data_IF_878978370249
#
_entry.id   IF_878978370249
#
_cell.length_a   1.000
_cell.length_b   1.000
_cell.length_c   1.000
_cell.angle_alpha   90.00
_cell.angle_beta   90.00
_cell.angle_gamma   90.00
#
_symmetry.space_group_name_H-M   'P 1'
#
loop_
_entity.id
_entity.type
_entity.pdbx_description
1 polymer ?
#
# COMPACT_ATOMS: atom_id res chain seq x y z
N UNK A 1 3.42 -10.91 10.30
CA UNK A 1 2.23 -11.44 10.04
C UNK A 1 0.85 -11.16 10.22
N UNK A 2 0.37 -10.19 11.30
CA UNK A 2 -1.02 -9.49 11.06
C UNK A 2 -1.05 -8.57 9.75
N UNK A 3 -0.19 -7.64 9.60
CA UNK A 3 0.15 -7.01 8.36
C UNK A 3 0.47 -8.03 7.17
N UNK A 4 1.30 -8.94 7.16
CA UNK A 4 1.02 -10.04 5.67
C UNK A 4 -0.28 -10.32 5.76
N UNK A 5 -0.90 -10.79 6.95
CA UNK A 5 -2.52 -11.40 6.49
C UNK A 5 -3.15 -9.92 5.59
N UNK A 6 -3.36 -8.82 6.02
CA UNK A 6 -4.00 -7.69 5.63
C UNK A 6 -3.19 -7.48 4.33
N UNK A 7 -2.13 -7.74 3.79
CA UNK A 7 -1.29 -7.02 2.24
C UNK A 7 -1.69 -8.38 1.79
N UNK A 8 -1.68 -9.81 2.00
CA UNK A 8 -2.30 -10.81 1.36
C UNK A 8 -4.15 -10.42 0.96
N UNK A 9 -4.72 -10.03 1.92
CA UNK A 9 -5.93 -9.92 1.81
C UNK A 9 -6.69 -8.84 1.29
N UNK A 10 -6.05 -7.70 1.24
CA UNK A 10 -5.93 -6.36 0.54
C UNK A 10 -5.32 -6.36 -1.10
N UNK A 11 -4.52 -7.01 -1.29
CA UNK A 11 -3.90 -7.63 -2.86
C UNK A 11 -5.12 -8.44 -3.70
N UNK A 12 -5.57 -9.42 -2.76
CA UNK A 12 -6.52 -10.30 -3.11
C UNK A 12 -8.17 -10.12 -2.58
N UNK A 13 -8.23 -8.88 -2.22
CA UNK A 13 -9.79 -8.53 -2.05
C UNK A 13 -10.55 -8.87 -3.28
N UNK A 14 -10.79 -8.31 -4.55
CA UNK A 14 -10.84 -8.73 -5.58
C UNK A 14 -11.66 -10.05 -5.58
N UNK A 15 -10.93 -11.46 -5.01
CA UNK A 15 -11.02 -12.78 -4.93
C UNK A 15 -12.80 -12.86 -4.70
N UNK A 16 -13.26 -12.14 -3.23
CA UNK A 16 -14.41 -12.02 -2.61
C UNK A 16 -15.74 -11.75 -3.20
N UNK A 17 -15.40 -11.19 -4.87
CA UNK A 17 -16.59 -10.67 -5.62
C UNK A 17 -17.07 -12.24 -5.93
N UNK A 18 -15.91 -13.69 -6.13
CA UNK A 18 -16.25 -14.74 -6.12
C UNK A 18 -16.58 -15.76 -5.66
N UNK A 19 -16.64 -15.11 -4.19
CA UNK A 19 -16.66 -15.60 -2.93
C UNK A 19 -18.35 -16.05 -2.49
N UNK A 20 -18.92 -17.30 -2.71
CA UNK A 20 -20.25 -17.71 -2.37
C UNK A 20 -20.08 -17.72 -0.89
N UNK A 21 -20.81 -16.86 -0.28
CA UNK A 21 -21.36 -16.45 1.08
C UNK A 21 -22.56 -17.13 1.54
N UNK A 22 -22.34 -18.79 1.44
CA UNK A 22 -23.72 -19.73 1.38
C UNK A 22 -23.57 -20.32 2.89
N UNK A 23 -22.97 -19.82 3.99
CA UNK A 23 -22.87 -20.86 5.20
C UNK A 23 -23.29 -19.55 6.35
N UNK A 24 -23.96 -20.14 7.13
CA UNK A 24 -23.97 -19.39 8.61
C UNK A 24 -23.10 -19.45 9.55
N UNK A 25 -22.22 -20.41 9.53
CA UNK A 25 -20.88 -20.71 10.32
C UNK A 25 -19.68 -20.20 9.61
N UNK A 26 -19.77 -20.30 7.92
CA UNK A 26 -18.45 -19.48 7.49
C UNK A 26 -18.68 -17.63 7.50
N UNK A 27 -20.26 -17.24 7.70
CA UNK A 27 -19.93 -15.78 7.89
C UNK A 27 -19.84 -15.50 9.37
N UNK A 28 -20.29 -16.67 10.42
CA UNK A 28 -20.14 -16.10 11.91
C UNK A 28 -18.35 -16.67 12.16
N UNK A 29 -18.13 -17.33 11.33
CA UNK A 29 -16.37 -17.67 11.24
C UNK A 29 -15.75 -16.13 11.49
N UNK A 30 -16.37 -15.20 10.29
CA UNK A 30 -15.76 -14.81 9.30
C UNK A 30 -16.20 -12.89 10.14
N UNK A 31 -17.09 -12.88 10.81
CA UNK A 31 -17.48 -11.89 11.89
C UNK A 31 -16.72 -12.03 13.04
N UNK A 32 -16.09 -12.99 13.23
CA UNK A 32 -15.57 -13.26 14.65
C UNK A 32 -14.21 -13.10 13.98
N UNK A 33 -13.65 -13.47 13.29
CA UNK A 33 -12.06 -13.39 12.49
C UNK A 33 -11.92 -11.72 12.44
N UNK A 34 -13.03 -11.19 11.90
CA UNK A 34 -13.03 -9.49 11.53
C UNK A 34 -13.13 -9.12 12.86
N UNK A 35 -13.65 -9.06 14.02
CA UNK A 35 -13.88 -8.37 15.25
C UNK A 35 -12.62 -8.38 15.84
N UNK A 36 -11.84 -10.34 15.69
CA UNK A 36 -10.49 -10.31 16.46
C UNK A 36 -9.49 -9.35 15.88
N UNK A 37 -9.18 -9.71 14.73
CA UNK A 37 -8.45 -8.64 13.46
C UNK A 37 -8.52 -7.40 13.60
N UNK A 38 -9.87 -6.80 13.87
CA UNK A 38 -9.91 -5.22 14.01
C UNK A 38 -9.55 -4.97 14.89
N UNK A 39 -9.61 -5.55 16.40
CA UNK A 39 -9.09 -5.42 17.43
C UNK A 39 -7.68 -5.34 17.38
N UNK A 40 -7.01 -6.46 16.98
CA UNK A 40 -5.52 -6.67 16.53
C UNK A 40 -5.01 -5.50 16.29
N UNK A 41 -5.86 -4.76 15.15
CA UNK A 41 -4.84 -3.79 14.68
C UNK A 41 -4.98 -2.37 15.09
N UNK A 42 -6.44 -2.46 15.86
CA UNK A 42 -6.30 -1.06 16.79
C UNK A 42 -5.34 -1.06 17.90
N UNK A 43 -5.19 -2.02 19.06
CA UNK A 43 -4.40 -2.39 20.08
C UNK A 43 -3.17 -2.52 19.71
N UNK A 44 -2.36 -3.61 17.98
CA UNK A 44 -1.03 -3.78 18.29
C UNK A 44 -0.20 -3.23 16.80
N UNK A 45 -1.10 -2.28 16.16
CA UNK A 45 -0.78 -1.44 15.04
C UNK A 45 -0.53 -0.04 15.39
N UNK A 46 -2.03 0.36 15.25
CA UNK A 46 -2.56 1.76 15.21
C UNK A 46 -1.93 2.61 16.42
N UNK A 47 -1.98 1.90 16.96
CA UNK A 47 -1.35 2.40 18.81
C UNK A 47 0.31 2.80 18.59
N UNK A 48 0.99 2.24 17.79
CA UNK A 48 2.13 2.57 17.41
C UNK A 48 2.87 3.16 16.15
N UNK A 49 1.56 3.52 15.08
CA UNK A 49 1.98 4.60 14.11
C UNK A 49 1.56 5.82 14.48
N UNK A 50 1.74 7.04 13.46
CA UNK A 50 1.54 8.31 13.15
C UNK A 50 0.25 8.01 12.50
N UNK A 51 -0.84 8.30 12.19
CA UNK A 51 -1.47 8.67 11.10
C UNK A 51 -2.40 9.75 11.12
N UNK A 52 -2.37 10.88 10.08
CA UNK A 52 -2.82 11.81 9.77
C UNK A 52 -4.21 11.73 9.34
N UNK A 53 -4.94 10.87 9.12
CA UNK A 53 -6.18 10.48 8.70
C UNK A 53 -6.52 9.46 9.70
N UNK A 54 -7.94 9.17 9.30
CA UNK A 54 -8.84 8.38 10.61
C UNK A 54 -8.25 6.95 11.19
N UNK A 55 -7.88 7.45 12.03
CA UNK A 55 -7.14 6.17 12.33
C UNK A 55 -8.48 4.74 12.59
N UNK A 56 -10.02 5.03 12.48
CA UNK A 56 -10.87 3.95 12.53
C UNK A 56 -10.64 3.19 11.10
N UNK A 57 -10.48 4.22 9.98
CA UNK A 57 -11.05 3.34 8.90
C UNK A 57 -9.41 2.63 8.70
N UNK A 58 -8.46 2.65 9.23
CA UNK A 58 -6.99 1.71 9.20
C UNK A 58 -7.13 0.66 10.10
N UNK A 59 -7.98 0.53 10.82
CA UNK A 59 -8.16 -0.82 11.99
C UNK A 59 -9.12 -1.54 11.22
N UNK A 60 -10.20 -0.74 10.88
CA UNK A 60 -11.27 -1.88 10.29
C UNK A 60 -10.72 -2.33 8.99
N UNK A 61 -10.66 -1.61 8.23
CA UNK A 61 -10.10 -1.94 6.62
C UNK A 61 -9.13 -2.96 6.67
N UNK A 62 -8.12 -2.84 8.26
CA UNK A 62 -7.06 -3.95 8.31
C UNK A 62 -7.39 -5.08 9.10
N UNK A 63 -8.47 -5.49 9.75
CA UNK A 63 -9.50 -6.55 10.56
C UNK A 63 -10.04 -7.05 9.20
N UNK A 64 -10.71 -6.26 7.46
CA UNK A 64 -11.28 -6.74 6.93
C UNK A 64 -10.79 -7.27 6.36
N UNK A 65 -9.20 -6.99 5.36
CA UNK A 65 -8.09 -7.60 4.75
C UNK A 65 -7.40 -8.82 5.43
N UNK A 66 -7.04 -8.71 6.90
CA UNK A 66 -6.24 -9.75 7.67
C UNK A 66 -7.66 -11.03 7.34
N UNK A 67 -9.27 -10.62 8.16
CA UNK A 67 -9.99 -11.90 7.67
C UNK A 67 -9.92 -12.78 6.27
N UNK A 68 -9.84 -11.73 5.18
CA UNK A 68 -9.74 -12.29 4.04
C UNK A 68 -8.47 -13.03 3.26
N UNK A 69 -7.04 -12.57 4.30
CA UNK A 69 -6.08 -13.17 4.07
C UNK A 69 -5.73 -14.61 4.40
N UNK A 70 -6.47 -14.64 5.54
CA UNK A 70 -6.63 -15.71 6.60
C UNK A 70 -7.36 -16.68 5.93
N UNK A 71 -8.73 -16.21 5.43
CA UNK A 71 -9.66 -16.54 4.56
C UNK A 71 -8.96 -17.67 3.51
N UNK A 72 -8.42 -16.97 2.55
CA UNK A 72 -7.53 -17.34 1.47
C UNK A 72 -6.42 -18.35 2.38
N UNK A 73 -5.49 -18.67 2.99
CA UNK A 73 -4.84 -19.62 3.77
C UNK A 73 -5.73 -20.67 4.20
N UNK A 74 -6.96 -20.43 4.95
CA UNK A 74 -7.78 -21.49 4.87
C UNK A 74 -8.40 -21.76 4.14
N UNK A 75 -8.60 -21.55 3.24
CA UNK A 75 -9.30 -22.48 2.13
C UNK A 75 -8.45 -23.14 1.13
N UNK A 76 -6.56 -22.59 1.09
CA UNK A 76 -5.83 -23.51 0.04
C UNK A 76 -5.66 -24.78 1.38
N UNK A 77 -6.12 -24.64 2.96
CA UNK A 77 -5.82 -25.74 3.64
C UNK A 77 -6.94 -27.20 3.67
N UNK A 78 -8.08 -26.14 3.59
CA UNK A 78 -9.33 -27.14 3.36
C UNK A 78 -9.26 -27.39 2.23
N UNK A 79 -8.74 -27.02 0.90
CA UNK A 79 -8.73 -27.85 -0.33
C UNK A 79 -7.83 -28.92 -0.15
N UNK A 80 -6.49 -28.92 0.22
CA UNK A 80 -5.89 -29.75 0.60
C UNK A 80 -6.14 -30.95 1.16
N UNK A 81 -7.21 -30.45 2.58
CA UNK A 81 -8.02 -31.97 3.46
C UNK A 81 -9.17 -32.42 2.17
N UNK A 82 -9.48 -32.06 1.80
CA UNK A 82 -10.25 -32.63 1.16
C UNK A 82 -9.90 -32.98 -0.15
N UNK A 83 -9.26 -32.80 -0.83
CA UNK A 83 -8.56 -33.36 -2.41
C UNK A 83 -7.63 -34.51 -2.45
N UNK A 84 -6.59 -34.02 -0.98
CA UNK A 84 -5.63 -35.06 -0.96
C UNK A 84 -4.75 -35.42 -2.29
N UNK A 85 -4.50 -34.64 -3.15
CA UNK A 85 -4.01 -34.64 -4.35
C UNK A 85 -2.57 -34.09 -4.25
N UNK A 86 -1.84 -34.23 -5.15
CA UNK A 86 -0.48 -33.56 -5.14
C UNK A 86 -0.58 -32.25 -5.78
N UNK A 87 -1.45 -32.14 -6.55
CA UNK A 87 -1.89 -30.56 -7.11
C UNK A 87 -2.54 -29.59 -5.93
N UNK A 88 -3.08 -30.00 -4.89
CA UNK A 88 -3.31 -29.49 -3.82
C UNK A 88 -2.58 -29.35 -3.03
N UNK A 89 -1.69 -30.14 -2.81
CA UNK A 89 -0.33 -29.77 -1.98
C UNK A 89 0.39 -29.03 -3.20
N UNK A 90 0.46 -28.91 -3.95
CA UNK A 90 1.49 -27.72 -5.05
C UNK A 90 0.64 -26.76 -4.40
N UNK A 91 -0.63 -25.94 -4.80
CA UNK A 91 -1.65 -24.99 -4.38
C UNK A 91 -0.97 -24.55 -2.75
N UNK A 92 -1.47 -25.42 -2.09
CA UNK A 92 -1.03 -25.22 -0.62
C UNK A 92 0.65 -24.48 -0.10
N UNK A 93 1.72 -25.09 -0.81
CA UNK A 93 2.67 -25.01 -0.71
C UNK A 93 2.98 -23.88 -1.61
N UNK A 94 2.57 -23.43 -2.49
CA UNK A 94 2.90 -22.25 -3.30
C UNK A 94 2.50 -21.10 -2.46
N UNK A 95 1.17 -20.69 -2.25
CA UNK A 95 0.13 -20.29 -1.33
C UNK A 95 0.71 -19.52 0.07
N UNK A 96 0.93 -20.72 1.18
CA UNK A 96 1.81 -20.56 2.23
C UNK A 96 3.47 -20.10 2.02
N UNK A 97 3.85 -21.00 0.81
CA UNK A 97 5.75 -20.64 0.83
C UNK A 97 5.49 -18.80 0.32
N UNK A 98 4.73 -18.47 -0.56
CA UNK A 98 4.65 -17.18 -0.84
C UNK A 98 4.38 -16.20 0.15
N UNK A 99 3.35 -16.25 0.95
CA UNK A 99 3.16 -15.41 2.29
C UNK A 99 3.99 -15.70 3.23
N UNK A 100 4.85 -17.06 3.54
CA UNK A 100 6.19 -17.13 4.90
C UNK A 100 7.34 -15.73 4.06
N UNK A 101 7.29 -16.16 2.64
CA UNK A 101 8.51 -15.30 2.04
C UNK A 101 8.01 -13.59 2.66
N UNK A 102 7.01 -13.82 1.67
CA UNK A 102 6.35 -12.05 1.76
C UNK A 102 6.17 -11.63 3.81
N UNK A 103 6.21 -12.27 4.10
CA UNK A 103 5.85 -11.64 5.44
C UNK A 103 7.21 -11.66 6.36
N UNK A 104 7.94 -13.23 6.29
CA UNK A 104 8.97 -12.71 7.17
C UNK A 104 10.48 -13.16 6.70
N UNK A 105 10.59 -13.39 5.67
CA UNK A 105 11.98 -13.32 4.67
C UNK A 105 12.12 -12.02 4.15
N UNK A 106 11.30 -11.00 3.34
CA UNK A 106 11.37 -9.96 2.65
C UNK A 106 12.10 -8.84 3.87
N UNK A 107 12.89 -7.84 3.46
CA UNK A 107 12.78 -6.55 4.46
C UNK A 107 11.83 -5.90 4.83
N UNK A 108 10.82 -5.63 3.88
CA UNK A 108 9.85 -4.94 4.17
C UNK A 108 8.93 -5.98 3.18
N UNK A 109 7.33 -5.88 4.20
CA UNK A 109 6.21 -6.37 3.41
C UNK A 109 5.65 -5.37 2.03
N UNK A 110 5.29 -5.74 1.03
CA UNK A 110 5.07 -5.04 -0.24
C UNK A 110 3.80 -6.21 -0.93
N UNK A 111 2.66 -5.11 -1.51
CA UNK A 111 2.07 -6.15 -2.79
C UNK A 111 2.54 -6.80 -3.68
N UNK A 112 4.24 -6.08 -4.09
CA UNK A 112 4.58 -6.57 -5.30
C UNK A 112 5.10 -8.48 -4.89
N UNK A 113 5.46 -8.14 -3.36
CA UNK A 113 6.10 -9.50 -3.12
C UNK A 113 4.44 -10.97 -2.75
N UNK A 114 3.81 -10.38 -2.90
CA UNK A 114 2.38 -11.00 -3.25
C UNK A 114 2.14 -11.54 -4.23
N UNK A 115 2.51 -10.83 -5.27
CA UNK A 115 2.22 -11.57 -7.09
C UNK A 115 2.20 -12.57 -6.93
N UNK A 116 3.71 -13.10 -7.03
CA UNK A 116 3.57 -14.96 -7.19
C UNK A 116 2.59 -15.81 -6.90
N UNK A 117 1.71 -15.39 -5.86
CA UNK A 117 0.78 -15.89 -4.87
C UNK A 117 -0.81 -15.75 -5.99
N UNK A 118 -0.75 -14.59 -6.69
CA UNK A 118 -2.39 -14.67 -7.24
C UNK A 118 -2.44 -15.79 -8.08
N UNK A 119 -1.62 -17.02 -9.12
CA UNK A 119 -2.21 -17.51 -9.86
C UNK A 119 -2.80 -18.53 -9.47
N UNK A 120 -1.77 -19.09 -8.26
CA UNK A 120 -2.47 -20.00 -6.79
C UNK A 120 -3.40 -19.91 -6.08
N UNK A 121 -4.09 -18.71 -6.04
CA UNK A 121 -5.53 -17.85 -5.56
C UNK A 121 -6.30 -17.90 -6.33
N UNK A 122 -6.17 -17.41 -7.37
CA UNK A 122 -7.24 -17.51 -8.39
C UNK A 122 -7.84 -19.29 -9.16
N UNK A 123 -6.72 -19.86 -9.21
CA UNK A 123 -7.16 -21.44 -8.75
C UNK A 123 -7.78 -21.95 -8.55
N UNK A 124 -7.68 -21.49 -7.29
CA UNK A 124 -8.20 -22.12 -6.00
C UNK A 124 -9.61 -21.14 -6.33
N UNK A 125 -10.12 -20.05 -6.12
CA UNK A 125 -11.16 -19.07 -6.07
C UNK A 125 -12.08 -20.00 -7.41
N UNK A 126 -10.90 -20.19 -8.54
CA UNK A 126 -12.47 -20.49 -9.24
C UNK A 126 -12.51 -22.29 -9.10
N UNK A 127 -11.74 -23.18 -8.54
CA UNK A 127 -12.14 -24.39 -8.12
C UNK A 127 -13.34 -24.63 -7.11
N UNK A 128 -13.07 -23.58 -6.16
CA UNK A 128 -14.53 -23.41 -5.13
C UNK A 128 -15.69 -22.84 -5.83
N UNK A 129 -15.60 -21.88 -6.68
CA UNK A 129 -16.44 -21.31 -7.42
C UNK A 129 -17.03 -22.48 -8.35
N UNK A 130 -16.59 -23.29 -9.13
CA UNK A 130 -17.43 -23.58 -9.91
C UNK A 130 -17.78 -25.18 -9.17
N UNK A 131 -17.55 -25.51 -8.13
CA UNK A 131 -17.90 -26.67 -7.18
C UNK A 131 -19.52 -26.44 -6.69
N UNK A 132 -19.66 -24.69 -6.97
CA UNK A 132 -21.15 -23.97 -6.18
C UNK A 132 -22.59 -23.72 -6.85
N UNK A 133 -21.81 -23.45 -8.40
CA UNK A 133 -22.58 -23.49 -9.39
C UNK A 133 -23.86 -23.76 -10.08
N UNK A 134 -25.16 -23.29 -10.56
CA UNK A 134 -25.43 -23.96 -11.70
C UNK A 134 -25.34 -22.73 -12.69
N UNK A 135 -24.82 -22.75 -14.15
CA UNK A 135 -25.14 -21.58 -15.13
C UNK A 135 -25.55 -20.85 -15.06
N UNK A 136 -25.52 -19.15 -14.99
CA UNK A 136 -26.84 -17.96 -15.28
C UNK A 136 -26.21 -16.97 -15.83
N UNK A 137 -27.07 -16.10 -16.59
CA UNK A 137 -26.10 -14.77 -17.09
C UNK A 137 -25.42 -13.87 -15.96
N UNK A 138 -25.81 -13.75 -14.69
CA UNK A 138 -25.30 -13.13 -13.52
C UNK A 138 -23.87 -13.74 -13.28
N UNK A 139 -23.33 -14.31 -13.93
CA UNK A 139 -21.86 -14.88 -13.99
C UNK A 139 -20.68 -13.66 -14.04
N UNK A 140 -21.65 -12.60 -14.92
CA UNK A 140 -20.01 -11.47 -14.69
C UNK A 140 -20.17 -10.37 -13.82
N UNK A 141 -21.33 -10.30 -13.08
CA UNK A 141 -21.21 -8.94 -11.91
C UNK A 141 -19.94 -8.82 -10.85
N UNK A 142 -19.34 -10.27 -10.77
CA UNK A 142 -18.44 -10.25 -9.59
C UNK A 142 -17.44 -10.11 -10.59
N UNK A 143 -17.14 -10.05 -11.87
CA UNK A 143 -16.10 -9.63 -12.76
C UNK A 143 -15.53 -8.22 -12.74
N UNK A 144 -17.35 -7.37 -12.79
CA UNK A 144 -17.30 -6.30 -13.27
C UNK A 144 -16.97 -5.31 -11.66
N UNK A 145 -17.28 -5.87 -10.59
CA UNK A 145 -17.01 -5.27 -9.42
C UNK A 145 -15.43 -5.42 -9.20
N UNK A 146 -14.85 -7.02 -9.34
CA UNK A 146 -13.61 -6.77 -9.08
C UNK A 146 -12.30 -6.06 -9.94
N UNK A 147 -13.29 -5.38 -11.38
CA UNK A 147 -12.15 -5.00 -12.66
C UNK A 147 -12.14 -3.25 -11.71
N UNK A 148 -13.69 -2.87 -11.47
CA UNK A 148 -13.84 -1.48 -10.90
C UNK A 148 -12.98 -0.83 -9.70
N UNK A 149 -12.46 -2.05 -8.77
CA UNK A 149 -12.14 -1.90 -6.93
C UNK A 149 -10.11 -1.82 -8.18
N UNK A 150 -10.00 -3.02 -8.52
CA UNK A 150 -9.12 -2.64 -9.44
C UNK A 150 -8.73 -1.90 -10.21
N UNK A 151 -9.27 -0.78 -10.83
CA UNK A 151 -9.43 -0.10 -11.60
C UNK A 151 -9.28 1.38 -10.64
N UNK A 152 -10.15 1.42 -10.09
CA UNK A 152 -10.11 2.42 -8.57
C UNK A 152 -8.67 2.66 -7.92
N UNK A 153 -8.25 1.46 -7.47
CA UNK A 153 -6.69 1.37 -7.02
C UNK A 153 -5.73 2.13 -7.59
N UNK A 154 -5.89 1.49 -9.03
CA UNK A 154 -4.63 2.04 -9.80
C UNK A 154 -4.94 3.30 -10.19
N UNK A 155 -5.91 3.76 -10.22
CA UNK A 155 -6.11 5.45 -10.59
C UNK A 155 -5.87 6.04 -9.43
N UNK A 156 -5.68 5.72 -8.34
CA UNK A 156 -5.06 6.21 -6.94
C UNK A 156 -3.80 5.99 -7.15
N UNK A 157 -3.09 5.30 -6.94
CA UNK A 157 -1.51 4.74 -7.69
C UNK A 157 -1.25 5.79 -8.38
N UNK A 158 -1.87 5.88 -9.61
CA UNK A 158 -1.49 6.75 -11.11
C UNK A 158 -0.96 8.11 -10.37
N UNK A 159 -2.58 8.56 -9.79
CA UNK A 159 -2.66 9.99 -9.50
C UNK A 159 -1.31 10.22 -8.58
N UNK A 160 -1.95 9.63 -7.62
CA UNK A 160 -0.17 9.76 -6.43
C UNK A 160 1.54 9.40 -6.84
N UNK A 161 1.39 8.84 -7.78
CA UNK A 161 2.40 9.18 -8.48
C UNK A 161 2.98 10.25 -9.60
N UNK A 162 2.37 10.53 -10.18
CA UNK A 162 2.37 11.87 -11.00
C UNK A 162 2.43 12.94 -9.65
N UNK A 163 1.78 13.01 -8.58
CA UNK A 163 2.02 14.29 -7.77
C UNK A 163 3.45 14.53 -7.40
N UNK A 164 4.42 13.24 -7.67
CA UNK A 164 6.17 13.51 -7.36
C UNK A 164 6.81 13.75 -9.01
N UNK A 165 6.05 13.48 -10.23
CA UNK A 165 6.19 14.04 -11.42
C UNK A 165 6.29 15.76 -11.58
N UNK A 166 5.36 15.85 -10.82
CA UNK A 166 4.29 17.39 -11.20
C UNK A 166 5.23 18.03 -10.12
N UNK A 167 5.74 17.49 -8.86
CA UNK A 167 6.71 18.58 -7.98
C UNK A 167 7.79 18.63 -8.55
N UNK A 168 8.55 18.01 -9.37
CA UNK A 168 9.82 17.68 -9.74
C UNK A 168 9.47 18.71 -10.98
N UNK A 169 8.59 18.81 -11.87
CA UNK A 169 8.62 19.60 -13.10
C UNK A 169 8.41 21.07 -12.45
N UNK A 170 7.83 21.09 -11.31
CA UNK A 170 7.55 22.80 -10.88
C UNK A 170 8.85 23.17 -9.96
N UNK A 171 9.55 22.14 -9.51
CA UNK A 171 10.69 22.41 -9.24
C UNK A 171 12.05 23.03 -9.92
N UNK A 172 12.00 22.25 -11.34
CA UNK A 172 12.85 22.62 -12.52
C UNK A 172 12.35 23.78 -13.06
N UNK A 173 11.56 24.33 -12.85
CA UNK A 173 10.51 25.59 -13.71
C UNK A 173 11.08 26.69 -12.40
N UNK A 174 11.08 26.55 -11.40
CA UNK A 174 11.63 27.56 -10.46
C UNK A 174 12.80 27.73 -10.18
N UNK A 175 14.02 26.40 -10.28
CA UNK A 175 15.05 26.60 -9.82
C UNK A 175 15.92 25.49 -10.58
N UNK A 176 15.63 25.18 -12.05
CA UNK A 176 16.46 24.85 -12.94
C UNK A 176 17.64 25.51 -13.22
N UNK A 177 17.52 27.26 -13.16
CA UNK A 177 18.76 27.98 -13.52
C UNK A 177 20.22 27.82 -12.39
N UNK A 178 19.62 27.00 -11.37
CA UNK A 178 20.49 26.93 -10.66
C UNK A 178 20.05 25.40 -9.50
N UNK A 179 20.31 24.33 -10.31
CA UNK A 179 19.88 23.50 -10.30
C UNK A 179 21.30 22.96 -9.50
N UNK A 180 22.46 23.21 -9.64
CA UNK A 180 23.62 22.74 -8.80
C UNK A 180 23.67 23.09 -7.08
N UNK A 181 22.58 24.27 -7.51
CA UNK A 181 22.35 24.06 -5.51
C UNK A 181 21.29 23.40 -5.18
N UNK A 182 20.66 22.85 -5.73
CA UNK A 182 19.69 22.40 -5.44
C UNK A 182 19.85 20.52 -4.86
N UNK A 183 19.40 20.38 -3.59
CA UNK A 183 19.22 19.17 -2.69
C UNK A 183 17.82 18.68 -2.73
N UNK A 184 17.84 17.28 -2.72
CA UNK A 184 16.25 16.96 -2.72
C UNK A 184 16.06 16.00 -1.51
N UNK A 185 15.09 15.48 -0.99
CA UNK A 185 14.86 14.43 -0.20
C UNK A 185 13.61 14.08 -0.75
N UNK A 186 13.32 12.47 -0.54
CA UNK A 186 12.50 11.86 -1.50
C UNK A 186 13.25 10.70 -2.35
N UNK A 187 12.49 10.19 -2.37
CA UNK A 187 13.20 8.58 -3.45
C UNK A 187 12.32 8.33 -4.34
N UNK A 188 12.84 7.34 -5.16
CA UNK A 188 11.90 6.43 -6.51
C UNK A 188 11.76 7.51 -7.92
N UNK A 189 10.01 8.15 -8.20
CA UNK A 189 9.77 8.15 -8.65
C UNK A 189 10.61 10.06 -8.64
N UNK A 190 10.16 10.48 -7.85
CA UNK A 190 10.94 12.21 -7.42
C UNK A 190 12.16 12.02 -7.79
N UNK A 191 13.46 10.90 -7.27
CA UNK A 191 14.75 11.26 -7.23
C UNK A 191 14.83 10.95 -8.93
N UNK A 192 14.22 10.48 -9.44
CA UNK A 192 14.36 10.44 -11.20
C UNK A 192 14.29 11.22 -11.69
N UNK A 193 12.91 12.36 -11.30
CA UNK A 193 12.63 12.93 -12.16
C UNK A 193 13.64 14.32 -11.36
N UNK A 194 14.08 14.62 -10.57
CA UNK A 194 15.10 15.38 -9.61
C UNK A 194 16.33 15.60 -10.29
N UNK A 195 16.77 14.48 -10.80
CA UNK A 195 18.32 13.83 -10.99
C UNK A 195 18.34 14.26 -12.97
N UNK A 196 17.06 14.25 -13.14
CA UNK A 196 17.20 14.81 -14.86
C UNK A 196 17.41 15.77 -15.50
N UNK A 197 17.39 16.58 -14.58
CA UNK A 197 18.13 18.54 -14.40
C UNK A 197 19.02 18.86 -13.60
N UNK A 198 19.64 17.73 -13.05
CA UNK A 198 21.18 18.44 -12.82
C UNK A 198 20.80 18.58 -11.21
N UNK A 199 19.42 17.96 -10.56
CA UNK A 199 19.58 18.61 -9.01
C UNK A 199 20.36 16.90 -8.09
N UNK A 200 20.75 17.20 -7.59
CA UNK A 200 21.64 15.85 -6.08
C UNK A 200 20.95 15.72 -5.29
N UNK A 201 20.30 14.40 -4.55
CA UNK A 201 20.60 14.26 -3.50
C UNK A 201 20.90 14.62 -2.31
N UNK A 202 20.26 14.85 -0.86
CA UNK A 202 20.44 15.39 -0.21
C UNK A 202 21.44 14.18 1.17
N UNK A 203 22.37 14.50 0.89
CA UNK A 203 23.42 13.69 1.69
C UNK A 203 23.21 13.33 3.53
N UNK A 204 22.29 12.38 3.61
CA UNK A 204 21.91 12.44 5.33
C UNK A 204 22.70 12.08 6.37
N UNK A 205 24.02 11.42 5.74
CA UNK A 205 25.39 10.76 6.37
C UNK A 205 26.03 12.13 6.74
N UNK A 206 26.05 13.45 5.80
CA UNK A 206 26.76 14.23 6.29
C UNK A 206 25.79 15.24 5.96
N UNK A 207 24.99 16.00 6.81
CA UNK A 207 24.07 16.95 6.74
C UNK A 207 24.48 18.12 6.72
N UNK A 208 25.92 18.87 5.71
CA UNK A 208 26.32 19.84 5.67
C UNK A 208 25.86 20.24 4.48
N UNK A 209 24.58 20.89 4.56
CA UNK A 209 24.00 22.42 3.99
C UNK A 209 24.94 23.25 3.86
N UNK A 210 25.30 23.63 2.24
CA UNK A 210 26.24 24.71 2.13
C UNK A 210 25.25 26.09 2.50
N UNK A 211 25.51 27.01 3.10
CA UNK A 211 24.78 28.35 2.85
C UNK A 211 24.69 28.37 1.73
N UNK A 212 22.89 28.65 1.20
CA UNK A 212 22.26 29.06 -0.09
C UNK A 212 21.77 28.07 -0.80
N UNK A 213 22.02 26.84 -0.17
CA UNK A 213 21.37 25.47 -0.87
C UNK A 213 19.77 25.64 -0.66
N UNK A 214 19.59 25.14 -1.69
CA UNK A 214 17.95 24.93 -1.46
C UNK A 214 17.37 23.52 -1.33
N UNK A 215 16.94 22.92 -0.31
CA UNK A 215 16.57 21.63 -0.12
C UNK A 215 14.89 21.99 -0.02
N UNK A 216 14.34 20.51 -1.17
CA UNK A 216 13.41 20.47 -1.59
C UNK A 216 13.01 18.91 -1.41
N UNK A 217 11.58 18.44 -1.01
CA UNK A 217 11.31 17.51 -0.75
C UNK A 217 9.61 17.27 -0.33
N UNK A 218 9.36 16.07 -0.14
CA UNK A 218 8.14 15.69 -0.09
C UNK A 218 7.63 15.55 1.65
N UNK A 219 6.55 16.61 2.08
CA UNK A 219 6.45 16.34 3.31
C UNK A 219 6.41 14.80 4.48
N UNK A 220 5.72 14.20 3.24
CA UNK A 220 5.63 12.63 3.49
C UNK A 220 6.81 11.94 3.36
N UNK A 221 7.64 12.29 3.35
CA UNK A 221 9.43 11.00 3.76
C UNK A 221 9.51 11.11 5.13
N UNK A 222 9.32 9.94 5.36
CA UNK A 222 9.86 9.34 6.81
C UNK A 222 10.65 9.97 7.46
N UNK A 223 11.63 10.28 6.35
CA UNK A 223 13.18 11.04 6.95
C UNK A 223 13.30 12.46 6.72
N UNK A 224 12.18 12.77 6.46
CA UNK A 224 12.17 14.57 6.95
C UNK A 224 13.26 15.15 7.70
N UNK A 225 14.75 15.44 7.38
CA UNK A 225 15.79 15.67 8.01
C UNK A 225 15.17 16.75 9.15
N UNK A 226 15.51 16.38 10.30
CA UNK A 226 15.21 17.83 11.01
C UNK A 226 16.25 18.92 11.23
N UNK A 227 16.14 19.85 9.52
CA UNK A 227 16.71 20.69 9.53
C UNK A 227 16.70 21.69 10.77
N UNK A 228 17.63 21.71 11.33
CA UNK A 228 17.83 22.79 12.59
C UNK A 228 16.64 24.11 11.63
N UNK A 229 15.25 24.51 12.41
CA UNK A 229 14.31 25.46 12.39
C UNK A 229 15.04 26.78 12.22
N UNK A 230 16.34 26.75 13.45
CA UNK A 230 16.86 27.79 13.73
C UNK A 230 17.59 28.70 12.29
N UNK A 231 17.93 27.98 11.23
CA UNK A 231 18.58 28.39 10.03
C UNK A 231 18.60 28.38 8.59
N UNK A 232 16.85 27.58 8.58
CA UNK A 232 16.03 27.84 7.37
C UNK A 232 15.36 28.86 7.10
N UNK A 233 15.01 29.36 6.08
CA UNK A 233 13.80 30.07 5.29
C UNK A 233 12.39 28.79 4.58
N UNK A 234 11.55 29.24 4.99
CA UNK A 234 10.60 28.45 3.72
C UNK A 234 10.66 29.26 3.18
N UNK A 235 10.81 28.70 1.56
CA UNK A 235 10.63 29.64 0.38
C UNK A 235 9.37 29.20 -0.02
N UNK A 236 8.62 28.18 -0.20
CA UNK A 236 7.28 27.38 -0.61
C UNK A 236 7.07 26.38 0.08
N UNK A 237 5.87 26.10 -0.08
CA UNK A 237 4.89 25.02 -0.19
C UNK A 237 4.13 24.82 -1.26
N UNK A 238 3.89 23.46 -1.93
CA UNK A 238 3.07 23.05 -2.85
C UNK A 238 2.07 21.95 -2.77
N UNK A 239 0.81 22.33 -3.48
CA UNK A 239 -0.34 21.18 -2.96
C UNK A 239 -0.49 20.51 -4.50
N UNK A 240 -0.34 19.17 -4.36
CA UNK A 240 -0.97 18.64 -5.46
C UNK A 240 -1.96 17.49 -4.87
N UNK A 241 -3.31 17.84 -6.24
CA UNK A 241 -4.41 17.24 -5.80
C UNK A 241 -4.16 15.25 -6.14
N UNK A 242 -4.58 14.47 -5.27
CA UNK A 242 -5.05 13.76 -5.50
C UNK A 242 -6.03 12.79 -5.23
N UNK A 243 -6.49 11.21 -5.29
CA UNK A 243 -7.74 10.99 -5.09
C UNK A 243 -8.00 11.18 -3.54
N UNK A 244 -9.26 11.57 -3.40
CA UNK A 244 -9.25 12.05 -2.23
C UNK A 244 -9.90 10.94 -1.07
N UNK A 245 -10.24 9.80 -1.44
CA UNK A 245 -11.18 8.70 -0.69
C UNK A 245 -10.12 7.43 -0.82
N UNK A 246 -9.27 7.75 -1.85
CA UNK A 246 -8.16 5.82 -1.59
C UNK A 246 -6.81 6.47 -1.64
N UNK A 247 -6.25 5.61 -1.37
CA UNK A 247 -5.00 6.03 -1.27
C UNK A 247 -3.71 4.61 -1.15
N UNK A 248 -2.73 4.26 -2.03
CA UNK A 248 -1.79 3.36 -2.36
C UNK A 248 -0.68 3.30 -1.63
N UNK A 249 0.28 4.78 -1.69
CA UNK A 249 1.30 4.55 -0.87
C UNK A 249 1.06 6.52 -0.23
N UNK A 250 1.29 6.72 1.15
CA UNK A 250 1.71 8.10 1.71
C UNK A 250 1.40 7.85 3.34
N UNK A 251 2.96 8.19 3.33
CA UNK A 251 3.10 7.93 5.42
C UNK A 251 2.07 8.80 5.51
N UNK A 252 1.22 8.35 7.18
CA UNK A 252 -0.02 8.85 7.25
C UNK A 252 -0.88 8.73 7.09
N UNK A 253 -1.58 8.12 5.98
CA UNK A 253 -2.35 7.60 5.51
C UNK A 253 -2.79 6.41 5.81
N UNK A 254 -1.46 5.12 6.72
CA UNK A 254 -2.17 3.89 6.68
C UNK A 254 -1.85 2.93 5.03
N UNK A 255 -1.87 3.40 4.14
CA UNK A 255 -1.40 2.84 2.72
C UNK A 255 0.17 2.76 2.76
N UNK A 256 0.64 1.66 2.18
CA UNK A 256 1.69 1.06 2.16
C UNK A 256 2.30 0.45 1.13
N UNK A 257 1.33 0.27 -0.19
CA UNK A 257 1.49 -0.73 -1.06
C UNK A 257 2.70 -1.19 -1.63
N UNK A 258 4.15 -0.34 -1.33
CA UNK A 258 5.32 -0.33 -1.92
C UNK A 258 6.22 -0.99 -0.72
N UNK A 259 6.02 -0.72 0.50
CA UNK A 259 6.81 -1.00 1.69
C UNK A 259 6.16 -0.71 2.80
N UNK A 260 5.66 -1.44 3.67
CA UNK A 260 4.96 -1.94 5.53
C UNK A 260 4.99 -0.75 6.41
N UNK A 261 6.62 -0.30 5.52
CA UNK A 261 7.00 0.88 6.36
C UNK A 261 5.99 2.51 6.29
N UNK A 262 5.91 2.42 4.86
CA UNK A 262 4.62 3.63 4.55
C UNK A 262 3.60 3.28 5.34
N UNK A 263 3.15 2.47 5.52
CA UNK A 263 1.75 1.78 6.04
C UNK A 263 1.46 0.61 6.24
N UNK A 264 0.95 0.30 6.97
CA UNK A 264 0.40 -1.55 7.73
C UNK A 264 -0.80 -2.12 6.49
N UNK A 265 -1.35 -1.32 5.48
CA UNK A 265 -2.48 -1.92 5.03
C UNK A 265 -1.89 -1.45 3.48
N UNK A 266 -1.82 -2.63 1.94
CA UNK A 266 -1.24 -2.28 1.01
C UNK A 266 -2.34 -0.94 0.06
N UNK A 267 -3.26 -0.65 0.86
CA UNK A 267 -4.54 0.34 0.33
C UNK A 267 -5.29 0.69 1.41
N UNK A 268 -5.90 1.99 1.25
CA UNK A 268 -6.88 2.06 2.52
C UNK A 268 -8.11 3.22 1.37
N UNK A 269 -9.30 3.45 1.67
CA UNK A 269 -10.48 4.13 1.46
C UNK A 269 -10.66 5.09 2.90
N UNK A 270 -10.05 6.41 2.63
CA UNK A 270 -10.03 7.42 3.78
C UNK A 270 -9.83 8.56 3.15
N UNK A 271 -10.27 9.51 4.55
CA UNK A 271 -10.33 11.29 3.19
C UNK A 271 -8.63 11.14 3.68
N UNK A 272 -8.26 11.54 2.13
CA UNK A 272 -6.87 11.80 1.91
C UNK A 272 -6.85 12.75 1.93
N UNK A 273 -5.60 13.57 2.05
CA UNK A 273 -5.16 14.77 1.99
C UNK A 273 -4.48 14.82 0.42
N UNK A 274 -4.32 16.03 0.27
CA UNK A 274 -3.24 16.41 -0.77
C UNK A 274 -1.87 16.00 -0.72
N UNK A 275 -1.26 15.99 -1.31
CA UNK A 275 0.27 15.89 -1.45
C UNK A 275 0.96 16.92 -1.15
N UNK A 276 1.91 16.95 -0.10
CA UNK A 276 2.40 18.71 0.03
C UNK A 276 4.29 18.45 0.19
N UNK A 277 4.89 19.37 -1.21
CA UNK A 277 5.82 19.38 -1.21
C UNK A 277 6.24 21.38 -0.58
N UNK A 278 7.66 20.75 -0.05
CA UNK A 278 8.14 22.23 0.76
C UNK A 278 9.57 22.37 -0.55
N UNK A 279 9.83 23.74 -0.31
CA UNK A 279 11.14 24.35 -0.85
C UNK A 279 11.55 25.38 0.72
N UNK A 280 12.85 24.84 0.54
CA UNK A 280 13.96 25.89 1.96
C UNK A 280 15.15 26.37 1.85
N UNK A 281 15.41 27.51 1.87
CA UNK A 281 17.05 27.91 2.02
C UNK A 281 17.37 27.51 3.19
N UNK A 282 18.42 27.23 3.19
CA UNK A 282 19.62 27.09 4.13
C UNK A 282 20.45 28.72 4.28
N UNK A 283 20.94 29.01 5.40
CA UNK A 283 21.92 30.30 6.08
C UNK A 283 22.91 29.35 6.64
#
# INVERSE_FOLDING_TARGET
MLMGLAFSGGCFVSALFFAPFRGRRLFLAAAISFGVFAAAFKFLICSWIYLETAEAAVWLEGGFFATIGAGILALAVINMLHQKSADALLLLLWIVGTFCFATFFNWSITARTFLPMAPAVTILAIQHFERLKKRSRLEYLPLLGAAGLSILIAVADYRQANCARDAAWLYQKRYGAEASKVRFLGHWGFQYYMEQWGAKAFDRNNPKVAHGEIVVGPFSDPNVVHVSVEKVFTRDESTFSTLPFVSTFRVGTGAGFYSSFGGPLPWVINKIPPERYYAVETR
#
